data_IF_201386264210
#
_entry.id   IF_201386264210
#
_cell.length_a   1.000
_cell.length_b   1.000
_cell.length_c   1.000
_cell.angle_alpha   90.00
_cell.angle_beta   90.00
_cell.angle_gamma   90.00
#
_symmetry.space_group_name_H-M   'P 1'
#
loop_
_entity.id
_entity.type
_entity.pdbx_description
1 polymer ?
#
# COMPACT_ATOMS: atom_id res chain seq x y z
N UNK A 1 2.80 -23.88 -6.03
CA UNK A 1 1.65 -23.27 -5.14
C UNK A 1 1.92 -22.12 -3.93
N UNK A 2 1.93 -20.92 -4.22
CA UNK A 2 2.40 -19.90 -3.34
C UNK A 2 1.47 -19.79 -2.84
N UNK A 3 1.85 -20.40 -1.34
CA UNK A 3 1.24 -19.93 0.22
C UNK A 3 1.01 -17.98 -0.21
N UNK A 4 0.11 -17.57 -0.18
CA UNK A 4 0.38 -16.16 -0.35
C UNK A 4 0.27 -15.55 0.82
N UNK A 5 0.84 -15.71 1.65
CA UNK A 5 1.08 -15.45 3.47
C UNK A 5 0.22 -14.05 3.80
N UNK A 6 -0.57 -14.58 4.25
CA UNK A 6 -1.57 -13.10 4.40
C UNK A 6 -0.89 -12.72 6.03
N UNK A 7 -0.33 -11.45 5.46
CA UNK A 7 0.53 -10.81 6.54
C UNK A 7 0.18 -9.99 7.17
N UNK A 8 0.28 -9.55 8.50
CA UNK A 8 -0.65 -9.32 9.76
C UNK A 8 -0.41 -7.27 9.63
N UNK A 9 -1.58 -6.95 9.11
CA UNK A 9 -1.22 -5.08 9.03
C UNK A 9 -1.07 -4.95 7.87
N UNK A 10 -0.11 -3.95 7.65
CA UNK A 10 0.64 -2.72 7.28
C UNK A 10 2.05 -3.51 6.75
N UNK A 11 1.90 -4.41 5.11
CA UNK A 11 3.18 -4.64 4.74
C UNK A 11 2.73 -4.00 3.23
N UNK A 12 4.06 -3.99 2.32
CA UNK A 12 4.20 -3.39 0.88
C UNK A 12 2.91 -4.39 0.12
N UNK A 13 3.28 -5.90 0.50
CA UNK A 13 2.49 -7.15 -0.11
C UNK A 13 1.51 -6.92 0.21
N UNK A 14 0.81 -6.71 1.19
CA UNK A 14 -0.75 -6.41 2.06
C UNK A 14 -1.69 -4.60 1.05
N UNK A 15 -0.56 -4.00 1.15
CA UNK A 15 -0.75 -2.62 0.51
C UNK A 15 -1.14 -2.69 -1.14
N UNK A 16 -0.44 -3.63 -1.37
CA UNK A 16 -0.52 -4.44 -3.15
C UNK A 16 -1.88 -5.04 -3.76
N UNK A 17 -1.92 -5.97 -2.52
CA UNK A 17 -3.20 -6.79 -2.39
C UNK A 17 -4.40 -6.36 -2.53
N UNK A 18 -4.47 -5.06 -1.60
CA UNK A 18 -5.62 -4.33 -1.06
C UNK A 18 -6.07 -3.92 -2.30
N UNK A 19 -4.71 -2.66 -2.85
CA UNK A 19 -5.20 -1.78 -3.91
C UNK A 19 -5.95 -2.50 -5.05
N UNK A 20 -5.29 -3.80 -5.21
CA UNK A 20 -5.84 -4.51 -6.75
C UNK A 20 -7.36 -5.39 -6.47
N UNK A 21 -7.43 -5.53 -5.37
CA UNK A 21 -9.03 -6.31 -4.38
C UNK A 21 -9.78 -4.97 -5.00
N UNK A 22 -9.52 -3.67 -4.84
CA UNK A 22 -10.78 -2.80 -4.76
C UNK A 22 -10.30 -1.97 -6.18
N UNK A 23 -9.69 -2.62 -7.31
CA UNK A 23 -9.53 -1.92 -8.62
C UNK A 23 -8.65 -0.40 -8.26
N UNK A 24 -8.02 -0.09 -7.39
CA UNK A 24 -7.14 1.19 -7.44
C UNK A 24 -5.72 0.99 -8.40
N UNK A 25 -5.41 1.95 -8.67
CA UNK A 25 -4.21 2.24 -9.20
C UNK A 25 -3.37 3.18 -8.03
N UNK A 26 -2.37 3.55 -8.46
CA UNK A 26 -0.82 3.59 -7.46
C UNK A 26 -1.53 5.38 -7.26
N UNK A 27 -1.78 5.75 -8.64
CA UNK A 27 -2.28 6.77 -8.38
C UNK A 27 -4.00 7.28 -7.29
N UNK A 28 -4.52 6.42 -7.76
CA UNK A 28 -5.63 6.25 -6.66
C UNK A 28 -5.39 6.29 -5.41
N UNK A 29 -5.05 5.51 -4.81
CA UNK A 29 -3.78 5.83 -3.68
C UNK A 29 -3.28 6.78 -3.53
N UNK A 30 -2.65 7.21 -4.04
CA UNK A 30 -2.14 8.42 -4.17
C UNK A 30 -3.13 9.78 -3.50
N UNK A 31 -4.08 9.99 -4.41
CA UNK A 31 -4.63 10.87 -4.35
C UNK A 31 -5.86 10.87 -2.75
N UNK A 32 -5.86 9.40 -2.53
CA UNK A 32 -7.01 9.18 -0.84
C UNK A 32 -6.40 9.83 0.08
N UNK A 33 -4.47 9.11 0.04
CA UNK A 33 -3.90 10.06 1.01
C UNK A 33 -3.05 10.78 1.11
N UNK A 34 -3.32 11.61 0.13
CA UNK A 34 -2.73 12.96 -0.31
C UNK A 34 -1.17 13.03 -0.32
N UNK A 35 -0.94 12.30 -1.33
CA UNK A 35 0.56 12.27 -1.98
C UNK A 35 0.93 11.62 -3.31
N UNK A 36 1.99 11.47 -3.20
CA UNK A 36 2.73 11.31 -5.03
C UNK A 36 2.19 10.26 -5.39
N UNK A 37 2.11 9.67 -6.17
CA UNK A 37 2.27 8.03 -7.00
C UNK A 37 3.40 7.22 -6.88
N UNK A 38 4.67 8.38 -6.45
CA UNK A 38 5.90 7.69 -6.34
C UNK A 38 6.04 7.26 -5.42
N UNK A 39 5.58 7.76 -4.28
CA UNK A 39 5.54 7.48 -2.87
C UNK A 39 4.63 6.28 -2.22
N UNK A 40 3.33 5.93 -3.64
CA UNK A 40 3.05 4.59 -3.43
C UNK A 40 3.95 3.35 -3.92
N UNK A 41 4.60 3.85 -4.99
CA UNK A 41 5.28 2.70 -5.73
C UNK A 41 6.29 2.63 -4.62
N UNK A 42 7.05 3.38 -3.45
CA UNK A 42 8.11 2.86 -2.75
C UNK A 42 7.30 1.89 -1.59
N UNK A 43 6.22 2.64 -1.03
CA UNK A 43 5.64 1.74 -0.56
C UNK A 43 4.95 0.60 -0.55
N UNK A 44 5.19 -0.02 -2.18
CA UNK A 44 4.81 -1.54 -2.36
C UNK A 44 6.53 -1.33 -2.89
N UNK A 45 7.00 -1.41 -3.06
CA UNK A 45 8.72 -1.90 -2.68
C UNK A 45 9.18 -2.70 -2.03
N UNK A 46 9.41 -3.69 -2.11
CA UNK A 46 9.96 -4.74 -0.56
C UNK A 46 11.25 -4.07 -0.40
N UNK A 47 10.79 -4.46 1.17
CA UNK A 47 11.30 -3.63 2.63
C UNK A 47 13.11 -4.18 2.55
N UNK A 48 13.93 -5.00 1.71
CA UNK A 48 14.86 -5.42 1.89
C UNK A 48 15.63 -4.43 0.60
N UNK A 49 14.74 -3.49 -0.02
CA UNK A 49 15.11 -2.42 -1.28
C UNK A 49 15.42 -1.29 -0.55
N UNK A 50 16.19 -1.01 -0.36
CA UNK A 50 16.54 0.07 1.32
C UNK A 50 16.84 1.40 0.28
N UNK A 51 17.36 1.22 -0.67
CA UNK A 51 17.44 2.56 -1.85
C UNK A 51 16.12 3.26 -2.11
N UNK A 52 14.81 2.45 -2.48
CA UNK A 52 13.27 2.40 -3.36
C UNK A 52 12.77 2.55 -2.49
N UNK A 53 12.92 1.81 -0.81
CA UNK A 53 12.16 1.42 -0.23
C UNK A 53 11.12 2.48 0.71
N UNK A 54 10.45 2.63 1.13
CA UNK A 54 9.99 3.59 2.39
C UNK A 54 8.57 3.01 2.90
N UNK A 55 8.66 3.56 4.08
CA UNK A 55 6.91 3.02 4.81
C UNK A 55 5.96 4.59 4.58
N UNK A 56 4.99 3.60 4.65
CA UNK A 56 3.51 4.45 4.76
C UNK A 56 3.53 4.50 6.52
N UNK A 57 3.05 5.96 6.72
CA UNK A 57 2.79 6.29 8.07
C UNK A 57 1.41 5.58 8.29
N UNK A 58 1.08 5.38 9.28
CA UNK A 58 -0.24 4.45 10.10
C UNK A 58 -1.29 5.39 9.76
N UNK A 59 -1.17 6.89 9.99
CA UNK A 59 -2.30 7.55 9.92
C UNK A 59 -2.74 7.76 8.66
N UNK A 60 -2.04 7.58 7.22
CA UNK A 60 -2.11 7.20 5.95
C UNK A 60 -2.75 5.59 6.06
N UNK A 61 -2.21 5.10 6.10
CA UNK A 61 -2.86 3.47 6.70
C UNK A 61 -4.35 3.35 7.01
N UNK A 62 -5.02 3.93 8.22
CA UNK A 62 -6.05 4.21 8.59
C UNK A 62 -6.96 4.85 7.42
N UNK A 63 -5.99 5.60 6.78
CA UNK A 63 -7.38 6.66 6.10
C UNK A 63 -7.57 5.98 4.57
N UNK A 64 -6.86 4.87 3.99
CA UNK A 64 -6.66 3.93 3.17
C UNK A 64 -7.97 2.98 3.37
N UNK A 65 -7.99 2.37 4.51
CA UNK A 65 -9.05 1.33 5.14
C UNK A 65 -10.13 1.82 5.02
N UNK A 66 -9.90 2.82 5.62
CA UNK A 66 -11.64 4.14 6.22
C UNK A 66 -12.02 4.22 4.94
N UNK A 67 -11.57 4.28 3.70
CA UNK A 67 -12.22 4.55 2.20
C UNK A 67 -12.67 3.36 1.32
N UNK A 68 -12.12 2.08 1.90
CA UNK A 68 -12.29 0.85 0.84
C UNK A 68 -13.57 0.43 2.01
N UNK A 69 -13.49 0.37 3.28
CA UNK A 69 -14.97 0.02 4.13
C UNK A 69 -16.15 0.96 3.28
N UNK A 70 -16.11 1.72 3.29
CA UNK A 70 -17.28 2.79 2.07
C UNK A 70 -17.40 2.39 1.07
#
# INVERSE_FOLDING_TARGET
MMYQEMELGYTPNNLKAIRKAHHLTQADVAKIVGTSQRMVIRWETDVNNTSAHSDMSYAKWLVLLTHIEK
#
